data_IF_252015541620
#
_entry.id   IF_252015541620
#
_cell.length_a   1.000
_cell.length_b   1.000
_cell.length_c   1.000
_cell.angle_alpha   90.00
_cell.angle_beta   90.00
_cell.angle_gamma   90.00
#
_symmetry.space_group_name_H-M   'P 1'
#
loop_
_entity.id
_entity.type
_entity.pdbx_description
1 polymer ?
#
# COMPACT_ATOMS: atom_id res chain seq x y z
N UNK A 1 -42.92 16.59 7.85
CA UNK A 1 -41.85 17.40 6.67
C UNK A 1 -40.92 17.39 7.67
N UNK A 2 -40.23 17.57 9.21
CA UNK A 2 -38.91 18.01 9.09
C UNK A 2 -38.14 16.58 9.41
N UNK A 3 -38.77 15.37 9.68
CA UNK A 3 -38.12 13.69 9.39
C UNK A 3 -37.44 13.90 7.97
N UNK A 4 -38.09 14.47 6.91
CA UNK A 4 -37.41 14.41 5.75
C UNK A 4 -36.02 15.03 5.58
N UNK A 5 -35.89 16.17 5.92
CA UNK A 5 -34.38 16.61 6.06
C UNK A 5 -33.40 16.04 6.82
N UNK A 6 -33.98 15.48 8.08
CA UNK A 6 -32.49 14.44 8.63
C UNK A 6 -32.47 13.36 7.68
N UNK A 7 -33.64 12.79 7.23
CA UNK A 7 -32.89 11.74 6.24
C UNK A 7 -32.08 11.69 5.09
N UNK A 8 -32.33 12.97 4.70
CA UNK A 8 -31.45 13.91 3.59
C UNK A 8 -29.89 14.14 4.15
N UNK A 9 -29.90 14.80 5.34
CA UNK A 9 -28.71 14.98 5.98
C UNK A 9 -28.00 13.95 6.30
N UNK A 10 -28.94 12.82 6.67
CA UNK A 10 -28.13 11.70 6.89
C UNK A 10 -27.44 10.35 5.45
N UNK A 11 -27.88 10.71 4.86
CA UNK A 11 -27.87 9.90 3.35
C UNK A 11 -26.23 11.04 3.17
N UNK A 12 -26.90 12.21 3.14
CA UNK A 12 -25.62 13.22 2.52
C UNK A 12 -23.94 12.61 3.35
N UNK A 13 -24.37 12.60 4.41
CA UNK A 13 -23.23 12.24 5.43
C UNK A 13 -22.73 11.28 5.29
N UNK A 14 -23.69 10.14 5.17
CA UNK A 14 -23.15 8.82 4.84
C UNK A 14 -22.35 8.74 3.62
N UNK A 15 -22.07 9.22 2.60
CA UNK A 15 -21.56 9.46 1.02
C UNK A 15 -20.53 10.48 1.18
N UNK A 16 -19.86 11.16 2.33
CA UNK A 16 -19.43 12.47 2.67
C UNK A 16 -17.76 11.56 2.99
N UNK A 17 -17.80 10.22 3.02
CA UNK A 17 -16.80 9.48 3.99
C UNK A 17 -15.45 9.99 2.29
N UNK A 18 -14.61 10.08 2.69
CA UNK A 18 -13.62 10.21 1.65
C UNK A 18 -12.75 9.36 1.37
N UNK A 19 -12.62 8.84 0.15
CA UNK A 19 -11.55 7.20 -0.04
C UNK A 19 -10.50 6.84 0.85
N UNK A 20 -10.66 6.11 1.57
CA UNK A 20 -9.65 6.15 2.24
C UNK A 20 -7.98 5.30 1.65
N UNK A 21 -7.37 5.99 1.34
CA UNK A 21 -5.92 5.62 0.96
C UNK A 21 -5.38 4.63 1.70
N UNK A 22 -5.73 3.70 2.04
CA UNK A 22 -5.30 2.47 2.61
C UNK A 22 -4.87 1.15 1.60
N UNK A 23 -3.41 1.08 1.76
CA UNK A 23 -3.13 0.03 1.50
C UNK A 23 -3.44 -1.39 2.32
N UNK A 24 -3.95 -2.56 1.43
CA UNK A 24 -4.47 -3.81 2.20
C UNK A 24 -3.09 -4.87 1.85
N UNK A 25 -2.75 -5.62 2.98
CA UNK A 25 -1.58 -6.64 2.95
C UNK A 25 -1.86 -7.60 3.85
N UNK A 26 -1.89 -9.03 3.40
CA UNK A 26 -1.99 -9.97 3.48
C UNK A 26 -1.12 -10.89 3.42
N UNK A 27 -0.77 -12.55 3.93
CA UNK A 27 -0.13 -13.42 3.54
C UNK A 27 -0.56 -14.54 4.45
N UNK A 28 -0.24 -15.89 3.84
CA UNK A 28 -0.26 -17.48 4.03
C UNK A 28 0.64 -18.49 4.18
N UNK A 29 1.05 -19.06 5.23
CA UNK A 29 2.31 -19.98 4.93
C UNK A 29 1.93 -21.17 5.58
N UNK A 30 2.99 -22.06 5.33
CA UNK A 30 2.56 -23.67 6.07
C UNK A 30 1.03 -24.37 5.42
N UNK A 31 0.77 -24.76 6.12
CA UNK A 31 -0.40 -25.48 5.88
C UNK A 31 -1.98 -24.98 5.63
N UNK A 32 -1.92 -23.40 5.87
CA UNK A 32 -2.76 -22.46 5.27
C UNK A 32 -2.33 -21.88 4.04
N UNK A 33 -1.67 -22.46 3.36
CA UNK A 33 -1.15 -22.79 1.54
C UNK A 33 -1.18 -23.81 0.78
N UNK A 34 -1.87 -23.91 -0.07
CA UNK A 34 -1.30 -24.78 -0.65
C UNK A 34 0.11 -25.14 -1.75
N UNK A 35 0.27 -23.73 -1.90
CA UNK A 35 1.42 -23.84 -3.22
C UNK A 35 2.54 -23.09 -2.25
N UNK A 36 2.80 -23.29 -0.78
CA UNK A 36 3.95 -22.57 -0.24
C UNK A 36 3.29 -21.19 0.58
N UNK A 37 4.51 -20.13 0.62
CA UNK A 37 3.82 -18.92 1.40
C UNK A 37 3.45 -18.02 0.18
N UNK A 38 2.82 -17.67 0.78
CA UNK A 38 1.66 -16.67 -0.21
C UNK A 38 1.88 -15.02 0.60
N UNK A 39 2.57 -14.25 -0.30
CA UNK A 39 2.47 -12.73 0.16
C UNK A 39 1.43 -11.97 -0.69
N UNK A 40 0.98 -10.93 -0.66
CA UNK A 40 -0.33 -10.35 -1.27
C UNK A 40 -0.40 -8.81 -0.51
N UNK A 41 -0.38 -7.63 -1.54
CA UNK A 41 -0.44 -6.19 -1.15
C UNK A 41 -1.71 -5.33 -2.46
N UNK A 42 -2.26 -5.34 -1.91
CA UNK A 42 -3.38 -4.11 -2.61
C UNK A 42 -2.09 -3.11 -2.17
N UNK A 43 -2.44 -2.66 -3.53
CA UNK A 43 -1.78 -0.65 -3.22
C UNK A 43 -2.91 0.43 -3.69
N UNK A 44 -3.11 0.46 -2.63
CA UNK A 44 -4.52 2.06 -2.67
C UNK A 44 -3.47 3.38 -2.70
N UNK A 45 -3.84 4.16 -3.14
CA UNK A 45 -3.41 5.69 -3.54
C UNK A 45 -4.80 6.41 -4.81
N UNK A 46 -4.74 7.55 -4.60
CA UNK A 46 -5.42 8.45 -5.45
C UNK A 46 -4.51 8.52 -7.24
N UNK A 47 -5.75 7.57 -7.87
CA UNK A 47 -5.02 8.16 -9.01
C UNK A 47 -4.37 9.29 -10.05
N UNK A 48 -3.23 9.21 -9.74
CA UNK A 48 -2.87 10.74 -10.14
C UNK A 48 -1.12 10.62 -10.48
N UNK A 49 -0.43 9.45 -10.36
CA UNK A 49 0.70 8.79 -10.90
C UNK A 49 0.64 7.47 -11.42
N UNK A 50 1.69 7.15 -12.27
CA UNK A 50 2.36 6.31 -12.39
C UNK A 50 3.06 4.89 -12.04
N UNK A 51 2.79 3.94 -11.90
CA UNK A 51 3.62 2.77 -11.74
C UNK A 51 4.42 2.07 -12.60
N UNK A 52 4.97 1.33 -12.57
CA UNK A 52 6.29 0.70 -13.19
C UNK A 52 6.78 -0.66 -12.21
N UNK A 53 6.86 -1.75 -12.99
CA UNK A 53 7.10 -2.89 -12.29
C UNK A 53 8.54 -3.13 -13.05
N UNK A 54 10.06 -3.32 -11.96
CA UNK A 54 11.31 -3.30 -12.65
C UNK A 54 12.16 -4.18 -12.51
N UNK A 55 12.90 -5.34 -12.95
CA UNK A 55 14.06 -5.96 -12.62
C UNK A 55 15.52 -4.93 -12.34
N UNK A 56 15.97 -4.70 -11.35
CA UNK A 56 17.23 -4.24 -10.81
C UNK A 56 18.46 -5.38 -11.22
N UNK A 57 19.55 -5.13 -11.38
CA UNK A 57 20.76 -5.96 -10.95
C UNK A 57 21.98 -4.17 -10.21
N UNK A 58 21.34 -4.21 -8.98
CA UNK A 58 22.48 -3.70 -8.28
C UNK A 58 23.97 -3.75 -8.40
N UNK A 59 24.80 -2.65 -8.36
CA UNK A 59 26.23 -3.43 -8.45
C UNK A 59 26.76 -4.19 -7.27
N UNK A 60 25.75 -4.11 -5.57
CA UNK A 60 25.74 -4.46 -4.70
C UNK A 60 24.69 -5.22 -4.57
N UNK A 61 24.89 -6.17 -3.64
CA UNK A 61 23.42 -6.70 -3.39
C UNK A 61 23.37 -8.15 -4.29
N UNK A 62 21.95 -8.47 -4.00
CA UNK A 62 20.92 -8.90 -4.59
C UNK A 62 20.17 -8.54 -5.87
N UNK A 63 20.27 -9.18 -7.06
CA UNK A 63 19.01 -9.17 -8.17
C UNK A 63 17.66 -8.94 -7.30
N UNK A 64 16.83 -7.65 -8.15
CA UNK A 64 15.51 -8.07 -7.66
C UNK A 64 14.34 -7.76 -8.89
N UNK A 65 13.06 -8.22 -8.60
CA UNK A 65 11.70 -7.14 -8.63
C UNK A 65 11.14 -5.67 -8.05
N UNK A 66 10.60 -4.86 -8.18
CA UNK A 66 10.60 -3.75 -7.31
C UNK A 66 8.89 -2.85 -7.94
N UNK A 67 7.91 -2.97 -7.63
CA UNK A 67 6.74 -2.46 -7.55
C UNK A 67 7.41 -0.51 -7.52
N UNK A 68 7.39 -0.16 -8.71
CA UNK A 68 8.06 1.28 -8.18
C UNK A 68 6.62 2.56 -8.87
N UNK A 69 7.17 3.57 -7.73
CA UNK A 69 5.73 4.71 -7.98
C UNK A 69 6.68 5.91 -8.70
N UNK A 70 6.61 6.17 -10.20
CA UNK A 70 7.51 6.79 -11.24
C UNK A 70 7.62 8.20 -11.11
N UNK A 71 6.09 8.53 -10.57
CA UNK A 71 6.22 10.31 -10.51
C UNK A 71 5.12 9.95 -9.22
N UNK A 72 4.50 11.47 -9.17
CA UNK A 72 3.59 11.76 -7.98
C UNK A 72 4.32 12.03 -6.62
N UNK A 73 3.55 12.75 -5.77
CA UNK A 73 3.88 13.00 -4.54
C UNK A 73 5.02 12.53 -3.79
N UNK A 74 5.30 11.45 -3.90
CA UNK A 74 5.74 10.00 -3.49
C UNK A 74 6.30 9.22 -4.25
N UNK A 75 7.32 9.43 -5.18
CA UNK A 75 8.28 8.10 -6.16
C UNK A 75 8.62 7.27 -4.79
N UNK A 76 9.64 5.85 -5.54
CA UNK A 76 9.89 4.89 -5.30
C UNK A 76 9.65 3.31 -5.13
N UNK A 77 10.35 2.45 -4.57
CA UNK A 77 9.77 1.24 -4.35
C UNK A 77 8.55 1.24 -3.69
N UNK A 78 7.45 0.43 -3.71
CA UNK A 78 6.81 0.13 -2.88
C UNK A 78 6.51 -1.48 -2.28
N UNK A 79 6.87 -2.42 -3.33
CA UNK A 79 7.26 -3.80 -3.06
C UNK A 79 8.44 -4.37 -3.65
N UNK A 80 8.60 -5.58 -3.17
CA UNK A 80 9.52 -5.98 -3.87
C UNK A 80 9.85 -7.60 -3.39
N UNK A 81 10.29 -8.14 -4.49
CA UNK A 81 11.16 -9.67 -4.37
C UNK A 81 12.46 -9.83 -4.67
N UNK A 82 13.44 -10.04 -4.33
CA UNK A 82 14.44 -10.96 -4.76
C UNK A 82 15.19 -11.90 -4.93
N UNK A 83 16.03 -12.30 -5.95
CA UNK A 83 16.58 -13.65 -6.50
C UNK A 83 16.68 -14.61 -5.15
N UNK A 84 16.49 -14.41 -3.67
CA UNK A 84 16.59 -15.33 -3.41
C UNK A 84 15.29 -15.86 -2.69
N UNK A 85 14.09 -15.31 -2.95
CA UNK A 85 12.93 -15.18 -2.55
C UNK A 85 11.74 -14.61 -1.41
N UNK A 86 13.38 -13.94 -1.04
CA UNK A 86 12.91 -12.54 -0.08
C UNK A 86 12.07 -11.59 -0.56
N UNK A 87 10.37 -11.85 -0.28
CA UNK A 87 9.49 -11.09 -0.83
C UNK A 87 9.34 -10.24 0.59
N UNK A 88 8.93 -8.58 0.66
CA UNK A 88 8.56 -7.55 1.24
C UNK A 88 7.63 -6.72 0.58
N UNK A 89 6.25 -6.64 1.27
CA UNK A 89 5.58 -5.44 0.76
C UNK A 89 5.44 -4.15 1.94
N UNK A 90 4.86 -3.08 1.55
CA UNK A 90 5.04 -2.02 2.97
C UNK A 90 3.68 -1.71 3.23
N UNK A 91 3.25 -0.69 3.61
CA UNK A 91 1.95 -0.15 4.07
C UNK A 91 2.37 1.50 4.64
N UNK A 92 1.56 2.54 4.33
CA UNK A 92 1.72 3.63 5.33
C UNK A 92 0.64 3.59 6.36
N UNK A 93 1.99 4.00 7.80
CA UNK A 93 1.24 4.32 9.06
C UNK A 93 0.40 5.33 9.28
N UNK A 94 -0.41 5.53 8.47
CA UNK A 94 -1.73 6.61 8.37
C UNK A 94 -2.72 6.80 9.45
N UNK A 95 -2.62 5.74 10.40
CA UNK A 95 -2.84 6.44 11.37
C UNK A 95 -1.96 7.56 12.51
N UNK A 96 -0.96 7.41 12.32
CA UNK A 96 0.16 8.08 12.90
C UNK A 96 0.03 9.45 12.23
N UNK A 97 -0.05 11.17 13.02
CA UNK A 97 0.12 12.36 12.45
C UNK A 97 1.44 12.21 11.25
N UNK A 98 1.10 13.13 10.28
CA UNK A 98 1.73 13.31 8.88
C UNK A 98 3.32 13.65 9.33
N UNK A 99 3.29 13.98 10.41
CA UNK A 99 5.00 14.79 10.52
C UNK A 99 5.76 13.71 11.68
N UNK A 100 4.89 12.54 11.56
CA UNK A 100 5.83 11.54 12.31
C UNK A 100 6.01 10.19 11.49
N UNK A 101 5.31 10.19 10.24
CA UNK A 101 4.96 8.79 9.56
C UNK A 101 6.53 8.41 9.33
N UNK A 102 7.78 9.23 9.02
CA UNK A 102 8.93 9.05 7.94
C UNK A 102 9.63 8.38 8.88
N UNK A 103 10.18 8.61 10.20
CA UNK A 103 10.00 7.69 11.84
C UNK A 103 9.54 6.33 11.23
N UNK A 104 8.36 6.00 11.26
CA UNK A 104 8.01 4.98 10.98
C UNK A 104 8.30 4.44 9.72
N UNK A 105 8.75 5.08 8.61
CA UNK A 105 8.90 4.66 7.53
C UNK A 105 10.40 4.00 7.22
N UNK A 106 11.42 4.63 7.83
CA UNK A 106 12.75 4.61 7.87
C UNK A 106 12.56 2.72 8.80
N UNK A 107 11.60 2.16 9.20
CA UNK A 107 11.57 0.99 9.86
C UNK A 107 11.61 0.30 8.66
N UNK A 108 11.00 0.20 7.43
CA UNK A 108 10.25 -0.24 6.80
C UNK A 108 10.81 -0.97 5.43
N UNK A 109 12.07 -0.12 4.97
CA UNK A 109 13.33 0.22 4.45
C UNK A 109 14.43 1.04 4.50
#
# INVERSE_FOLDING_TARGET
MRHSWLAVAGITGLLAFPPVDACTLWGAAGTASMEGSLLAKNRDWKPDHAQSLRLLHPEHGYAYLGLYADNGSEPGIKAGVNQKGLAVVATEASSLPRALRPIARAMAF
#
